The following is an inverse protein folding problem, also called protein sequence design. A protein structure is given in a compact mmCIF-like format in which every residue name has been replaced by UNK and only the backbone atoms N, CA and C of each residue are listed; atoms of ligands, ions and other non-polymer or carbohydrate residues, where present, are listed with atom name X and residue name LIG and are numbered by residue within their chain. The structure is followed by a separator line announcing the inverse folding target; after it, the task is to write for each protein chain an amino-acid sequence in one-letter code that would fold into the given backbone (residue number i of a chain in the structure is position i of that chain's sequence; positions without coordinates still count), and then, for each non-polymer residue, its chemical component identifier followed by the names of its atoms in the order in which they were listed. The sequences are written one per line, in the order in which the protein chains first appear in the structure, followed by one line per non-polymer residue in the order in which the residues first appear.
data_IF_690289481944
#
_entry.id   IF_690289481944
#
_cell.length_a   1.000
_cell.length_b   1.000
_cell.length_c   1.000
_cell.angle_alpha   90.00
_cell.angle_beta   90.00
_cell.angle_gamma   90.00
#
_symmetry.space_group_name_H-M   'P 1'
#
loop_
_entity.id
_entity.type
_entity.pdbx_description
1 polymer ?
#
# COMPACT_ATOMS: atom_id res chain seq x y z
N UNK A 1 -6.91 4.24 -18.15
CA UNK A 1 -6.90 2.84 -18.50
C UNK A 1 -8.64 2.36 -18.33
N UNK A 2 -8.68 1.26 -19.91
CA UNK A 2 -10.02 0.81 -20.06
C UNK A 2 -10.22 -0.54 -19.05
N UNK A 3 -11.34 -0.66 -18.82
CA UNK A 3 -11.42 -1.49 -17.79
C UNK A 3 -11.10 -3.05 -18.41
N UNK A 4 -10.99 -3.45 -19.62
CA UNK A 4 -9.92 -4.58 -19.91
C UNK A 4 -8.67 -4.46 -19.42
N UNK A 5 -7.82 -3.09 -20.04
CA UNK A 5 -6.14 -3.30 -19.60
C UNK A 5 -5.82 -2.96 -18.41
N UNK A 6 -7.14 -2.81 -17.67
CA UNK A 6 -7.05 -2.29 -15.86
C UNK A 6 -7.13 -3.89 -15.64
N UNK A 7 -7.98 -5.01 -16.05
CA UNK A 7 -7.11 -6.13 -15.39
C UNK A 7 -6.21 -6.51 -15.62
N UNK A 8 -5.80 -6.89 -17.04
CA UNK A 8 -3.80 -6.78 -17.42
C UNK A 8 -3.05 -5.99 -16.92
N UNK A 9 -3.07 -5.04 -16.68
CA UNK A 9 -2.26 -4.08 -16.04
C UNK A 9 -1.58 -4.35 -14.34
N UNK A 10 -3.08 -4.60 -14.12
CA UNK A 10 -2.80 -4.40 -12.59
C UNK A 10 -2.36 -6.38 -12.10
N UNK A 11 -2.83 -7.27 -12.93
CA UNK A 11 -2.09 -8.82 -12.59
C UNK A 11 -0.16 -8.92 -13.01
N UNK A 12 -0.10 -7.69 -14.20
CA UNK A 12 1.29 -7.58 -14.07
C UNK A 12 1.99 -6.70 -13.19
N UNK A 13 1.24 -5.58 -12.65
CA UNK A 13 2.07 -5.10 -11.03
C UNK A 13 2.06 -5.58 -10.27
N UNK A 14 1.19 -6.85 -10.12
CA UNK A 14 0.78 -7.76 -8.71
C UNK A 14 2.35 -8.34 -8.96
N UNK A 15 2.27 -8.72 -10.29
CA UNK A 15 3.57 -9.87 -10.26
C UNK A 15 4.69 -9.49 -9.75
N UNK A 16 4.94 -8.04 -10.07
CA UNK A 16 6.39 -7.55 -9.69
C UNK A 16 6.20 -7.68 -7.70
N UNK A 17 5.47 -7.18 -7.60
CA UNK A 17 4.77 -7.07 -5.79
C UNK A 17 5.44 -8.39 -5.52
N UNK A 18 4.66 -9.90 -5.95
CA UNK A 18 5.13 -11.28 -5.52
C UNK A 18 6.31 -11.84 -5.24
N UNK A 19 6.79 -10.98 -6.63
CA UNK A 19 8.14 -11.65 -6.49
C UNK A 19 9.38 -10.95 -5.57
N UNK A 20 8.95 -9.58 -5.40
CA UNK A 20 10.12 -9.07 -4.61
C UNK A 20 10.03 -9.77 -3.19
N UNK A 21 11.51 -9.94 -2.48
CA UNK A 21 12.02 -10.88 -1.27
C UNK A 21 11.15 -9.77 -0.08
N UNK A 22 11.02 -8.52 -0.19
CA UNK A 22 10.50 -7.97 0.98
C UNK A 22 8.56 -7.86 1.13
N UNK A 23 7.79 -8.62 -0.14
CA UNK A 23 6.54 -8.76 0.22
C UNK A 23 6.69 -10.15 0.56
N UNK A 24 7.58 -11.48 -0.22
CA UNK A 24 7.33 -12.94 0.45
C UNK A 24 8.24 -13.39 1.81
N UNK A 25 8.91 -12.15 2.29
CA UNK A 25 9.35 -12.46 3.76
C UNK A 25 7.92 -11.62 4.78
N UNK A 26 7.09 -11.12 4.73
CA UNK A 26 6.22 -10.27 4.76
C UNK A 26 5.36 -11.12 5.65
N UNK A 27 5.05 -10.85 7.12
CA UNK A 27 4.26 -11.61 7.72
C UNK A 27 2.70 -11.06 8.11
N UNK A 28 2.72 -9.25 8.01
CA UNK A 28 1.47 -8.42 7.69
C UNK A 28 1.96 -7.61 5.89
N UNK A 29 0.52 -7.80 5.24
CA UNK A 29 0.65 -6.62 4.31
C UNK A 29 -0.56 -5.69 4.42
N UNK A 30 0.14 -4.47 4.58
CA UNK A 30 -1.12 -3.40 4.09
C UNK A 30 -1.61 -2.96 2.85
N UNK A 31 -2.51 -3.47 2.35
CA UNK A 31 -2.97 -2.67 1.19
C UNK A 31 -4.51 -1.85 1.20
N UNK A 32 -4.26 -0.92 0.52
CA UNK A 32 -5.46 -0.04 0.20
C UNK A 32 -6.33 -1.05 -0.78
N UNK A 33 -7.89 -1.00 -0.70
CA UNK A 33 -8.86 -1.56 -1.64
C UNK A 33 -9.16 -0.24 -2.57
N UNK A 34 -9.07 -0.91 -3.70
CA UNK A 34 -9.12 -0.48 -5.30
C UNK A 34 -10.59 0.57 -5.45
N UNK A 35 -10.40 1.70 -5.95
CA UNK A 35 -10.85 2.22 -6.56
C UNK A 35 -11.91 1.42 -7.81
N UNK A 36 -12.66 1.71 -8.46
CA UNK A 36 -12.60 1.77 -10.19
C UNK A 36 -11.62 2.22 -10.92
N UNK A 37 -11.23 3.33 -10.88
CA UNK A 37 -10.35 4.33 -11.28
C UNK A 37 -8.13 3.86 -10.78
N UNK A 38 -8.61 2.51 -9.77
CA UNK A 38 -7.35 2.58 -9.24
C UNK A 38 -6.38 1.31 -9.96
N UNK A 39 -5.25 1.31 -9.74
CA UNK A 39 -4.81 -0.34 -9.99
C UNK A 39 -5.30 -1.35 -8.92
N UNK A 40 -6.03 -2.58 -9.35
CA UNK A 40 -6.54 -3.67 -8.30
C UNK A 40 -5.51 -4.12 -7.54
N UNK A 41 -5.33 -3.97 -6.38
CA UNK A 41 -4.76 -4.93 -5.80
C UNK A 41 -5.24 -6.18 -5.24
N UNK A 42 -6.23 -6.41 -5.66
CA UNK A 42 -6.80 -7.75 -5.38
C UNK A 42 -6.45 -9.17 -5.47
N UNK A 43 -5.33 -9.11 -6.31
CA UNK A 43 -4.24 -9.95 -6.77
C UNK A 43 -3.26 -10.47 -5.76
N UNK A 44 -3.08 -9.34 -5.01
CA UNK A 44 -2.00 -8.97 -4.03
C UNK A 44 -2.22 -9.67 -2.83
N UNK A 45 -3.44 -9.13 -2.14
CA UNK A 45 -4.65 -9.43 -1.80
C UNK A 45 -4.36 -10.74 -1.22
N UNK A 46 -5.23 -11.58 -2.60
CA UNK A 46 -5.43 -12.97 -2.69
C UNK A 46 -4.14 -13.24 -2.30
N UNK A 47 -3.39 -13.48 -3.25
CA UNK A 47 -1.83 -13.91 -2.83
C UNK A 47 -1.14 -14.14 -1.71
N UNK A 48 -0.90 -12.76 -0.62
CA UNK A 48 -1.14 -12.76 0.91
C UNK A 48 -1.75 -13.99 1.39
N UNK A 49 -3.14 -13.50 1.23
CA UNK A 49 -4.23 -14.50 2.41
C UNK A 49 -3.74 -15.96 1.99
N UNK A 50 -3.60 -16.42 0.22
CA UNK A 50 -3.45 -17.83 0.45
C UNK A 50 -1.92 -18.36 0.80
N UNK A 51 -1.00 -17.52 0.80
CA UNK A 51 0.47 -17.85 1.60
C UNK A 51 0.66 -18.14 3.16
N UNK A 52 -0.91 -17.48 4.08
CA UNK A 52 -0.89 -17.46 5.20
C UNK A 52 -0.62 -16.31 5.82
N UNK A 53 -0.44 -15.19 4.85
CA UNK A 53 -0.12 -13.57 5.67
C UNK A 53 -1.25 -13.13 6.15
N UNK A 54 -0.81 -12.36 7.34
CA UNK A 54 -1.48 -11.50 7.77
C UNK A 54 -2.35 -10.37 6.23
N UNK A 55 -3.46 -9.94 6.45
CA UNK A 55 -3.67 -8.71 5.29
C UNK A 55 -4.41 -7.88 6.31
N UNK A 56 -4.23 -6.30 5.71
CA UNK A 56 -5.05 -5.56 6.80
C UNK A 56 -5.24 -4.20 5.77
N UNK A 57 -6.43 -3.37 5.75
CA UNK A 57 -6.85 -2.74 4.35
C UNK A 57 -7.15 -1.51 5.41
N UNK A 58 -7.14 -0.32 4.96
CA UNK A 58 -7.67 1.04 5.71
C UNK A 58 -9.00 1.04 5.79
N UNK A 59 -9.10 1.74 6.52
CA UNK A 59 -10.39 2.85 7.01
C UNK A 59 -10.30 3.86 7.65
N UNK A 60 -11.17 4.96 7.47
CA UNK A 60 -10.95 6.01 7.80
C UNK A 60 -11.67 6.50 9.55
N UNK A 61 -10.82 7.24 10.94
CA UNK A 61 -11.38 6.50 12.06
C UNK A 61 -11.23 8.14 12.97
N UNK A 62 -12.20 8.58 12.84
CA UNK A 62 -12.06 10.07 13.37
C UNK A 62 -10.80 11.20 12.71
N UNK A 63 -10.76 10.78 11.64
CA UNK A 63 -9.82 11.92 10.49
C UNK A 63 -8.80 11.04 10.40
N UNK A 64 -8.51 10.24 10.70
CA UNK A 64 -6.70 9.11 10.76
C UNK A 64 -7.16 7.95 10.58
N UNK A 65 -5.80 7.40 9.55
CA UNK A 65 -5.86 6.08 9.32
C UNK A 65 -5.74 5.71 9.38
N UNK A 66 -6.82 4.34 10.13
CA UNK A 66 -6.44 3.22 10.57
C UNK A 66 -6.53 2.00 9.84
N UNK A 67 -6.30 0.33 9.78
CA UNK A 67 -6.07 -0.97 9.61
C UNK A 67 -6.84 -1.76 10.33
N UNK A 68 -7.82 -2.22 9.66
CA UNK A 68 -8.54 -3.71 10.21
C UNK A 68 -7.89 -4.85 9.47
N UNK A 69 -7.96 -6.07 9.90
CA UNK A 69 -7.70 -7.43 9.29
C UNK A 69 -8.66 -7.34 8.25
N UNK A 70 -8.11 -8.04 7.07
CA UNK A 70 -9.08 -9.07 6.18
C UNK A 70 -8.77 -10.39 6.72
N UNK A 71 -10.13 -10.97 6.26
CA UNK A 71 -10.18 -12.57 5.95
C UNK A 71 -10.29 -12.67 4.63
N UNK A 72 -10.60 -14.37 4.51
CA UNK A 72 -10.61 -14.45 2.92
C UNK A 72 -12.16 -14.60 2.40
N UNK A 73 -12.98 -13.75 3.58
CA UNK A 73 -14.42 -13.38 2.78
C UNK A 73 -14.22 -12.03 2.82
N UNK A 74 -13.24 -10.77 2.48
CA UNK A 74 -13.20 -9.73 2.22
C UNK A 74 -13.84 -9.01 0.85
N UNK A 75 -14.22 -9.82 -0.35
CA UNK A 75 -14.79 -9.25 -1.23
C UNK A 75 -16.00 -9.22 -0.97
N UNK A 76 -16.70 -10.16 -0.41
CA UNK A 76 -18.18 -10.26 0.24
C UNK A 76 -18.34 -8.56 1.40
N UNK A 77 -17.11 -8.03 1.70
CA UNK A 77 -17.74 -7.22 2.50
C UNK A 77 -18.86 -6.13 2.08
N UNK A 78 -19.60 -5.32 2.60
CA UNK A 78 -20.60 -3.75 2.39
C UNK A 78 -19.70 -2.95 1.56
N UNK A 79 -20.11 -2.41 0.60
CA UNK A 79 -19.18 -1.43 -0.19
C UNK A 79 -19.43 0.21 0.37
N UNK A 80 -18.44 0.97 0.54
CA UNK A 80 -19.32 2.45 0.36
C UNK A 80 -20.00 3.01 -0.64
N UNK A 81 -19.97 4.48 -0.91
CA UNK A 81 -20.90 4.92 -1.67
C UNK A 81 -19.74 5.26 -2.75
N UNK A 82 -18.25 4.81 -2.49
CA UNK A 82 -17.31 4.62 -4.21
C UNK A 82 -17.57 3.14 -4.69
N UNK A 83 -18.12 2.39 -4.07
CA UNK A 83 -18.00 0.87 -4.85
C UNK A 83 -16.91 0.27 -3.79
N UNK A 84 -15.86 0.88 -2.83
CA UNK A 84 -15.45 0.50 -2.03
C UNK A 84 -15.27 -0.38 -0.63
N UNK A 85 -14.64 -2.02 -1.08
CA UNK A 85 -15.11 -2.80 0.11
C UNK A 85 -14.67 -1.81 1.41
N UNK A 86 -15.70 -1.84 2.96
CA UNK A 86 -15.43 -1.49 3.60
C UNK A 86 -14.99 -2.03 4.76
N UNK A 87 -13.32 -2.42 5.25
CA UNK A 87 -12.93 -3.32 6.12
C UNK A 87 -14.07 -3.13 7.66
N UNK A 88 -14.36 -4.31 8.60
CA UNK A 88 -15.04 -4.26 9.49
C UNK A 88 -15.12 -3.36 11.23
N UNK A 89 -15.56 -2.64 11.39
CA UNK A 89 -15.61 -2.16 12.41
C UNK A 89 -14.87 -2.58 13.48
N UNK A 90 -13.63 -2.56 14.43
CA UNK A 90 -12.74 -3.21 15.91
C UNK A 90 -11.80 -2.67 16.01
N UNK A 91 -10.93 -2.81 16.29
CA UNK A 91 -9.61 -2.40 17.28
C UNK A 91 -8.77 -2.17 15.62
N UNK A 92 -8.17 -0.95 15.79
CA UNK A 92 -7.05 -1.12 14.86
C UNK A 92 -5.85 -1.56 15.52
N UNK A 93 -4.84 -1.96 14.01
CA UNK A 93 -3.75 -2.50 14.33
C UNK A 93 -2.99 -1.41 15.01
N UNK A 94 -2.30 -1.60 16.11
CA UNK A 94 -1.45 -0.65 16.55
C UNK A 94 -0.36 -0.53 16.32
N UNK A 95 0.52 0.45 16.19
CA UNK A 95 1.88 0.81 15.64
C UNK A 95 2.63 0.04 16.21
N UNK A 96 2.58 -0.12 17.47
CA UNK A 96 3.49 -1.13 18.51
C UNK A 96 3.45 -3.03 17.93
N UNK A 97 2.08 -2.77 17.52
CA UNK A 97 2.34 -4.46 16.90
C UNK A 97 2.74 -4.32 15.06
N UNK A 98 2.64 -3.42 14.45
CA UNK A 98 3.72 -3.16 13.56
C UNK A 98 5.49 -3.32 13.33
N UNK A 99 5.66 -2.99 14.62
CA UNK A 99 7.24 -2.98 15.05
C UNK A 99 7.50 -4.61 15.41
N UNK A 100 6.70 -5.02 15.78
CA UNK A 100 7.04 -6.49 16.09
C UNK A 100 7.16 -7.55 14.46
N UNK A 101 6.60 -6.80 13.64
CA UNK A 101 6.15 -7.69 12.23
C UNK A 101 7.20 -7.68 10.94
N UNK A 102 7.21 -7.81 10.26
CA UNK A 102 7.56 -7.68 8.56
C UNK A 102 6.52 -7.19 8.37
N UNK A 103 6.63 -5.90 7.81
CA UNK A 103 4.98 -5.47 7.47
C UNK A 103 5.80 -4.68 5.77
N UNK A 104 4.77 -5.15 5.07
CA UNK A 104 4.71 -4.77 3.21
C UNK A 104 3.36 -3.79 2.91
N UNK A 105 3.68 -2.88 2.77
CA UNK A 105 2.52 -2.48 2.30
C UNK A 105 2.24 -0.93 1.16
N UNK A 106 1.77 -1.27 0.50
CA UNK A 106 0.72 -0.82 -0.58
C UNK A 106 0.57 0.33 -0.61
N UNK A 107 0.66 1.18 -1.75
CA UNK A 107 0.72 2.73 -0.85
C UNK A 107 0.00 3.35 -2.16
N UNK A 108 -1.19 3.56 -2.18
CA UNK A 108 -1.95 4.57 -2.73
C UNK A 108 -1.35 5.97 -3.50
N UNK A 109 -1.54 6.54 -4.78
CA UNK A 109 -1.28 7.91 -5.06
C UNK A 109 -2.10 8.25 -6.74
N UNK A 110 -2.24 9.88 -6.60
CA UNK A 110 -2.68 10.09 -7.72
C UNK A 110 -1.63 9.65 -9.01
N UNK A 111 -0.18 10.21 -8.19
CA UNK A 111 0.78 10.31 -9.14
C UNK A 111 1.78 10.16 -8.44
N UNK A 112 2.91 9.55 -8.82
CA UNK A 112 4.48 9.05 -8.54
C UNK A 112 5.73 9.94 -9.11
N UNK A 113 6.68 9.72 -8.38
CA UNK A 113 8.00 9.98 -9.39
C UNK A 113 9.04 8.85 -8.78
N UNK A 114 10.12 8.89 -9.61
CA UNK A 114 10.97 8.03 -9.66
C UNK A 114 11.89 7.86 -8.36
N UNK A 115 11.76 9.55 -7.83
CA UNK A 115 12.27 9.37 -6.82
C UNK A 115 11.39 9.19 -5.26
N UNK A 116 10.31 9.47 -5.18
CA UNK A 116 9.30 8.35 -4.25
C UNK A 116 8.62 9.80 -4.16
N UNK A 117 8.36 10.53 -4.69
CA UNK A 117 7.46 11.58 -4.39
C UNK A 117 6.25 11.44 -5.07
N UNK A 118 5.37 11.35 -4.19
CA UNK A 118 3.73 10.83 -3.94
C UNK A 118 2.87 12.22 -4.01
N UNK A 119 1.86 12.62 -4.82
CA UNK A 119 0.52 12.99 -5.36
C UNK A 119 -0.57 12.36 -4.47
N UNK A 120 -1.29 12.54 -3.38
CA UNK A 120 -2.50 12.22 -2.67
C UNK A 120 -3.30 12.78 -2.81
N UNK A 121 -4.92 12.30 -2.29
CA UNK A 121 -5.95 12.87 -2.81
C UNK A 121 -6.27 14.10 -1.83
N UNK A 122 -5.04 15.13 -1.05
CA UNK A 122 -4.98 16.13 -0.44
C UNK A 122 -5.54 15.82 0.97
N UNK A 123 -5.86 14.87 1.51
CA UNK A 123 -6.40 14.92 3.08
C UNK A 123 -4.73 14.31 3.97
N UNK A 124 -3.90 13.65 3.07
CA UNK A 124 -2.46 13.87 3.82
C UNK A 124 -2.68 12.43 4.91
N UNK A 125 -3.62 11.91 4.62
CA UNK A 125 -3.84 10.35 5.84
C UNK A 125 -2.87 9.48 5.71
N UNK A 126 -2.04 9.21 4.62
CA UNK A 126 -0.97 8.48 4.07
C UNK A 126 0.20 9.04 4.43
N UNK A 127 0.49 10.20 4.51
CA UNK A 127 1.63 11.38 5.14
C UNK A 127 1.53 11.26 6.33
N UNK A 128 0.66 11.32 7.41
CA UNK A 128 0.47 11.36 8.74
C UNK A 128 0.94 9.29 9.29
N UNK A 129 0.07 8.72 8.45
CA UNK A 129 0.72 7.06 9.00
C UNK A 129 1.87 7.17 8.54
N UNK A 130 2.22 6.88 7.20
CA UNK A 130 3.94 7.19 7.22
C UNK A 130 4.83 7.54 8.24
N UNK A 131 4.47 8.58 8.36
CA UNK A 131 5.37 9.85 9.44
C UNK A 131 5.18 8.83 10.29
N UNK A 132 4.43 8.44 10.97
CA UNK A 132 4.28 8.05 12.60
C UNK A 132 4.76 6.82 12.39
N UNK A 133 4.67 5.96 11.69
CA UNK A 133 5.56 4.80 11.55
C UNK A 133 6.71 4.54 11.23
N UNK A 134 7.61 5.96 10.56
CA UNK A 134 8.83 6.10 10.31
C UNK A 134 8.78 6.25 11.64
N UNK A 135 8.47 7.11 12.58
CA UNK A 135 9.12 7.79 13.48
C UNK A 135 9.20 6.62 15.02
N UNK A 136 8.40 5.82 14.66
CA UNK A 136 7.94 4.43 15.71
C UNK A 136 8.89 3.52 15.59
N UNK A 137 9.33 3.41 14.39
CA UNK A 137 10.10 2.04 13.61
C UNK A 137 11.52 2.32 13.15
N UNK A 138 11.63 3.50 13.29
CA UNK A 138 13.09 3.96 12.41
C UNK A 138 12.92 3.84 10.99
N UNK A 139 14.12 3.93 10.33
CA UNK A 139 14.80 3.30 9.32
C UNK A 139 15.38 2.05 8.84
N UNK A 140 14.36 1.36 10.07
CA UNK A 140 15.42 -0.41 9.96
C UNK A 140 15.26 -0.80 8.46
N UNK A 141 16.82 -0.88 8.55
CA UNK A 141 17.31 -2.10 6.91
C UNK A 141 16.75 -3.49 7.47
N UNK A 142 16.29 -4.06 6.19
CA UNK A 142 15.75 -5.22 6.50
C UNK A 142 17.31 -6.02 7.18
N UNK A 143 17.21 -6.79 8.58
CA UNK A 143 17.94 -7.44 8.97
C UNK A 143 17.88 -7.76 10.87
N UNK A 144 16.57 -7.08 11.27
CA UNK A 144 16.77 -7.01 12.74
C UNK A 144 14.75 -7.41 13.33
N UNK A 145 14.72 -7.89 13.85
CA UNK A 145 13.33 -8.11 14.49
C UNK A 145 12.18 -7.65 13.52
N UNK A 146 11.76 -6.84 12.52
CA UNK A 146 10.95 -6.15 12.22
C UNK A 146 11.32 -5.31 11.00
N UNK A 147 10.58 -4.93 10.16
CA UNK A 147 10.77 -4.26 8.88
C UNK A 147 9.47 -3.35 8.19
N UNK A 148 9.32 -2.33 8.21
CA UNK A 148 8.72 -1.39 7.45
C UNK A 148 8.85 -1.53 6.18
N UNK A 149 8.28 -1.62 4.58
CA UNK A 149 8.79 -1.14 3.58
C UNK A 149 7.38 -0.97 2.52
N UNK A 150 7.23 0.23 2.43
CA UNK A 150 5.96 1.02 1.75
C UNK A 150 6.41 0.97 0.17
N UNK A 151 5.44 0.60 -0.72
CA UNK A 151 5.68 0.71 -2.11
C UNK A 151 4.99 1.38 -2.56
N UNK A 152 4.93 2.23 -3.14
CA UNK A 152 3.86 2.92 -3.61
C UNK A 152 3.25 2.22 -5.15
N UNK A 153 2.10 1.84 -5.08
CA UNK A 153 1.44 0.66 -6.16
C UNK A 153 0.49 1.40 -7.43
N UNK A 154 0.37 1.33 -8.73
CA UNK A 154 0.17 2.36 -9.73
C UNK A 154 0.47 1.89 -10.89
N UNK A 155 -0.31 2.29 -12.14
CA UNK A 155 0.20 2.58 -13.11
C UNK A 155 1.18 3.15 -14.01
N UNK A 156 1.71 2.75 -14.56
CA UNK A 156 2.97 3.51 -15.20
C UNK A 156 2.43 5.05 -15.97
N UNK A 157 1.42 4.60 -16.58
CA UNK A 157 1.01 6.30 -16.63
C UNK A 157 0.55 7.40 -15.63
N UNK A 158 0.95 7.23 -14.42
CA UNK A 158 0.87 7.37 -13.31
C UNK A 158 2.17 8.36 -12.52
N UNK A 159 3.47 7.62 -13.79
CA UNK A 159 4.52 8.02 -12.97
C UNK A 159 4.79 9.21 -13.79
N UNK A 160 5.31 10.38 -13.20
CA UNK A 160 5.54 11.81 -13.75
C UNK A 160 7.36 11.82 -13.51
N UNK A 161 7.84 12.68 -14.35
CA UNK A 161 8.94 13.20 -14.23
C UNK A 161 9.39 13.77 -12.30
N UNK A 162 8.46 14.27 -11.79
CA UNK A 162 8.46 15.38 -10.83
C UNK A 162 7.31 15.29 -10.41
N UNK A 163 6.89 15.02 -8.52
CA UNK A 163 5.93 15.39 -8.09
C UNK A 163 6.29 16.76 -6.93
N UNK A 164 5.70 17.80 -6.95
CA UNK A 164 5.75 18.86 -6.00
C UNK A 164 5.72 18.37 -4.81
N UNK A 165 6.62 18.10 -3.73
CA UNK A 165 6.30 17.20 -2.32
C UNK A 165 6.77 18.71 -1.67
N UNK A 166 5.91 18.96 -0.49
CA UNK A 166 6.67 19.87 0.85
C UNK A 166 7.20 19.01 1.79
N UNK A 167 7.28 19.10 3.11
CA UNK A 167 8.18 19.00 4.34
C UNK A 167 6.98 17.81 5.15
N UNK A 168 5.75 17.88 4.61
CA UNK A 168 4.96 17.42 5.50
C UNK A 168 4.69 16.05 4.40
N UNK A 169 5.30 15.44 3.18
CA UNK A 169 4.93 14.58 2.36
C UNK A 169 6.17 13.92 2.47
N UNK A 170 5.92 12.18 3.01
CA UNK A 170 6.63 11.19 3.24
C UNK A 170 6.80 10.55 1.55
N UNK A 171 8.00 10.46 1.26
CA UNK A 171 8.53 9.72 0.11
C UNK A 171 8.52 8.31 0.22
N UNK A 172 8.02 7.56 -0.94
CA UNK A 172 8.00 6.17 -0.43
C UNK A 172 9.56 5.73 -1.20
N UNK A 173 10.04 4.51 -0.89
CA UNK A 173 11.20 3.88 -1.21
C UNK A 173 11.11 3.05 -2.01
N UNK A 174 10.04 3.11 -2.96
CA UNK A 174 9.56 1.56 -3.69
C UNK A 174 8.57 2.28 -4.58
N UNK A 175 8.76 2.14 -5.95
CA UNK A 175 7.07 2.37 -6.96
C UNK A 175 6.98 1.21 -7.78
N UNK A 176 5.93 0.23 -7.46
CA UNK A 176 5.90 -0.68 -8.50
C UNK A 176 4.66 -0.83 -9.79
N UNK A 177 4.91 -0.64 -10.55
CA UNK A 177 3.76 -0.72 -12.16
C UNK A 177 3.90 -1.34 -12.95
N UNK A 178 3.15 -1.44 -14.15
CA UNK A 178 2.72 -3.22 -14.86
C UNK A 178 4.33 -2.92 -15.54
N UNK A 179 5.10 -1.84 -15.98
CA UNK A 179 6.12 -1.32 -16.64
C UNK A 179 7.70 -1.95 -15.95
N UNK A 180 7.57 -2.01 -14.54
CA UNK A 180 8.54 -2.17 -13.95
C UNK A 180 8.42 -1.66 -12.06
N UNK A 181 9.56 -2.19 -11.54
CA UNK A 181 9.87 -1.89 -10.08
C UNK A 181 10.52 -0.63 -10.02
N UNK A 182 11.15 0.57 -9.34
CA UNK A 182 11.47 1.75 -9.39
C UNK A 182 12.06 1.62 -7.72
N UNK A 183 13.14 2.00 -7.84
CA UNK A 183 13.76 2.53 -6.19
C UNK A 183 13.87 3.58 -6.45
N UNK A 184 13.26 4.35 -5.32
CA UNK A 184 13.34 6.30 -5.13
C UNK A 184 14.86 6.12 -4.70
N UNK A 185 15.57 7.03 -5.02
CA UNK A 185 16.80 7.90 -4.69
C UNK A 185 18.42 6.50 -4.59
N UNK A 186 18.94 6.15 -5.35
CA UNK A 186 20.01 6.47 -5.04
C UNK A 186 21.09 7.27 -6.19
#
# INVERSE_FOLDING_TARGET
VSPGDRIVLSLAAADRILYMEAFRESSLVLAFLSMPSEIDTSAVIRAALRAGKAVAAPRIEGGEIAFAYLDESWESLPRDSLGIPTPPAGEPIALEDLRRRKVFALIPGLLFDRTGGRLGRGKGYYDRFLASVLATLGTGTAGESGFFVPCGFCYETQVVPLVPVTERDVRVPLVATESGLFRAGR
#
